data_IF_907980807422
#
_entry.id   IF_907980807422
#
_cell.length_a   1.000
_cell.length_b   1.000
_cell.length_c   1.000
_cell.angle_alpha   90.00
_cell.angle_beta   90.00
_cell.angle_gamma   90.00
#
_symmetry.space_group_name_H-M   'P 1'
#
loop_
_entity.id
_entity.type
_entity.pdbx_description
1 polymer ?
#
# COMPACT_ATOMS: atom_id res chain seq x y z
N UNK A 1 -22.33 -14.61 7.41
CA UNK A 1 -21.60 -13.41 6.45
C UNK A 1 -22.58 -12.47 6.20
N UNK A 2 -21.58 -11.08 6.37
CA UNK A 2 -22.02 -9.76 6.45
C UNK A 2 -21.20 -8.64 5.62
N UNK A 3 -21.80 -8.28 4.75
CA UNK A 3 -21.09 -7.39 3.80
C UNK A 3 -21.29 -7.74 2.62
N UNK A 4 -22.23 -6.31 2.19
CA UNK A 4 -22.78 -6.01 1.02
C UNK A 4 -22.23 -4.80 0.32
N UNK A 5 -22.44 -4.67 -1.20
CA UNK A 5 -22.02 -3.18 -1.66
C UNK A 5 -22.27 -2.76 -3.07
N UNK A 6 -21.45 -1.71 -3.25
CA UNK A 6 -22.23 -1.26 -5.26
C UNK A 6 -20.57 -0.82 -5.07
N UNK A 7 -19.70 -1.29 -6.20
CA UNK A 7 -18.29 -0.35 -6.24
C UNK A 7 -18.00 -0.07 -7.21
N UNK A 8 -17.22 1.08 -8.08
CA UNK A 8 -17.03 1.50 -9.13
C UNK A 8 -15.71 2.00 -8.71
N UNK A 9 -15.08 2.14 -9.90
CA UNK A 9 -13.53 2.48 -9.70
C UNK A 9 -13.11 3.63 -8.94
N UNK A 10 -13.84 4.59 -9.00
CA UNK A 10 -13.53 6.01 -7.87
C UNK A 10 -14.90 6.23 -6.94
N UNK A 11 -15.91 5.30 -6.75
CA UNK A 11 -16.54 5.29 -5.34
C UNK A 11 -17.10 3.82 -5.27
N UNK A 12 -17.56 3.95 -3.74
CA UNK A 12 -18.59 2.39 -3.60
C UNK A 12 -19.62 2.92 -2.31
N UNK A 13 -20.54 2.85 -2.40
CA UNK A 13 -21.39 2.18 -0.95
C UNK A 13 -21.39 0.76 -0.70
N UNK A 14 -21.77 1.19 0.71
CA UNK A 14 -21.31 -1.04 1.17
C UNK A 14 -22.17 -0.71 2.58
N UNK A 15 -22.31 -1.52 3.23
CA UNK A 15 -23.00 -1.99 3.85
C UNK A 15 -22.46 -3.47 5.04
N UNK A 16 -21.61 -3.29 6.11
CA UNK A 16 -21.42 -4.46 7.09
C UNK A 16 -22.07 -4.48 8.22
N UNK A 17 -22.93 -5.38 8.64
CA UNK A 17 -23.63 -6.02 9.91
C UNK A 17 -22.66 -6.42 10.65
N UNK A 18 -22.51 -5.52 11.46
CA UNK A 18 -21.34 -5.52 12.87
C UNK A 18 -22.15 -6.83 14.09
N UNK A 19 -21.00 -7.81 14.65
CA UNK A 19 -21.40 -8.65 15.52
C UNK A 19 -22.24 -7.43 16.97
N UNK A 20 -23.83 -7.84 17.25
CA UNK A 20 -24.75 -7.81 17.86
C UNK A 20 -25.97 -6.35 16.92
N UNK A 21 -25.60 -5.94 16.11
CA UNK A 21 -26.41 -5.51 14.82
C UNK A 21 -27.74 -6.41 15.15
N UNK A 22 -28.80 -6.17 14.49
CA UNK A 22 -30.03 -6.68 14.30
C UNK A 22 -30.01 -7.80 13.04
N UNK A 23 -30.24 -8.68 13.43
CA UNK A 23 -30.66 -9.87 12.12
C UNK A 23 -31.66 -9.01 11.25
N UNK A 24 -31.27 -7.96 10.44
CA UNK A 24 -32.06 -7.86 9.28
C UNK A 24 -31.74 -7.66 7.73
N UNK A 25 -32.12 -7.80 6.81
CA UNK A 25 -31.67 -7.32 5.47
C UNK A 25 -31.71 -5.96 4.87
N UNK A 26 -30.21 -5.47 4.71
CA UNK A 26 -30.13 -4.71 3.80
C UNK A 26 -30.39 -4.05 2.77
N UNK A 27 -30.81 -3.07 2.03
CA UNK A 27 -31.27 -2.82 0.79
C UNK A 27 -30.15 -2.01 0.63
N UNK A 28 -29.42 -1.96 -0.16
CA UNK A 28 -28.76 -1.03 -1.05
C UNK A 28 -28.96 -0.43 -2.26
N UNK A 29 -28.96 0.88 -3.16
CA UNK A 29 -28.98 1.51 -4.21
C UNK A 29 -28.46 2.56 -4.42
N UNK A 30 -27.58 2.64 -5.70
CA UNK A 30 -26.77 3.29 -6.11
C UNK A 30 -27.07 3.75 -7.85
N UNK A 31 -26.83 4.83 -8.45
CA UNK A 31 -26.55 4.96 -9.52
C UNK A 31 -25.23 4.53 -10.05
N UNK A 32 -24.80 4.14 -10.96
CA UNK A 32 -23.43 3.88 -11.45
C UNK A 32 -23.88 4.28 -12.97
N UNK A 33 -22.45 4.90 -13.06
CA UNK A 33 -22.08 5.66 -14.08
C UNK A 33 -21.73 4.54 -15.36
N UNK A 34 -22.00 4.62 -16.64
CA UNK A 34 -21.92 3.48 -17.73
C UNK A 34 -20.01 4.42 -17.94
N UNK A 35 -19.27 3.26 -17.80
CA UNK A 35 -18.27 3.19 -18.06
C UNK A 35 -17.96 3.31 -19.58
N UNK A 36 -17.00 4.52 -19.97
CA UNK A 36 -16.88 4.12 -21.39
C UNK A 36 -15.76 2.74 -21.86
N UNK A 37 -16.02 2.12 -22.56
CA UNK A 37 -15.19 1.26 -22.66
C UNK A 37 -13.83 1.85 -22.94
N UNK A 38 -13.49 3.01 -23.64
CA UNK A 38 -12.20 3.61 -23.68
C UNK A 38 -11.52 3.78 -22.46
N UNK A 39 -12.51 3.73 -21.34
CA UNK A 39 -11.63 4.18 -20.15
C UNK A 39 -10.47 2.93 -18.90
N UNK A 40 -11.15 2.32 -20.45
CA UNK A 40 -10.04 0.54 -19.85
C UNK A 40 -8.63 0.26 -20.40
N UNK A 41 -7.89 1.44 -21.35
CA UNK A 41 -6.98 1.52 -21.51
C UNK A 41 -6.69 2.92 -21.83
N UNK A 42 -7.16 3.93 -21.45
CA UNK A 42 -6.39 5.65 -21.12
C UNK A 42 -5.39 5.43 -20.21
N UNK A 43 -4.40 5.25 -20.18
CA UNK A 43 -3.02 5.74 -19.24
C UNK A 43 -3.27 7.38 -19.03
N UNK A 44 -3.45 7.85 -18.00
CA UNK A 44 -3.65 9.64 -17.43
C UNK A 44 -2.52 10.22 -18.28
N UNK A 45 -2.79 10.27 -19.43
CA UNK A 45 -1.84 11.55 -19.93
C UNK A 45 -2.56 12.77 -19.51
N UNK A 46 -1.52 13.40 -19.25
CA UNK A 46 -2.14 14.57 -18.33
C UNK A 46 -2.01 15.14 -19.66
N UNK A 47 -2.98 16.13 -19.43
CA UNK A 47 -3.19 17.42 -21.31
C UNK A 47 -3.09 18.64 -20.10
N UNK A 48 -1.75 18.82 -20.81
CA UNK A 48 -1.23 20.82 -19.83
C UNK A 48 -1.65 21.13 -21.52
N UNK A 49 -1.78 21.64 -21.81
CA UNK A 49 -2.46 22.78 -22.77
C UNK A 49 -1.03 23.46 -24.00
N UNK A 50 -1.11 23.20 -25.03
CA UNK A 50 0.46 23.58 -25.92
C UNK A 50 -0.46 24.80 -26.37
N UNK A 51 0.80 26.01 -26.32
CA UNK A 51 0.76 27.36 -26.85
C UNK A 51 2.14 27.23 -27.27
N UNK A 52 1.85 27.21 -28.62
CA UNK A 52 3.04 27.89 -29.39
C UNK A 52 3.39 29.32 -29.40
N UNK A 53 4.36 29.94 -29.72
CA UNK A 53 5.33 30.32 -30.51
C UNK A 53 6.59 31.15 -30.34
N UNK A 54 7.32 30.87 -31.19
CA UNK A 54 8.99 31.25 -31.35
C UNK A 54 9.80 32.25 -30.27
N UNK A 55 10.59 32.33 -30.20
CA UNK A 55 11.94 32.80 -30.97
C UNK A 55 13.24 32.06 -29.79
N UNK A 56 14.33 31.98 -30.85
CA UNK A 56 15.76 31.69 -30.92
C UNK A 56 16.75 31.37 -29.84
N UNK A 57 17.12 30.34 -30.34
CA UNK A 57 18.85 30.03 -30.65
C UNK A 57 19.46 29.97 -29.50
N UNK A 58 20.09 28.81 -28.73
CA UNK A 58 21.21 28.08 -28.39
C UNK A 58 22.67 29.19 -27.33
N UNK A 59 23.20 28.71 -26.56
CA UNK A 59 23.80 27.16 -26.51
C UNK A 59 23.88 26.79 -25.24
N UNK A 60 24.36 25.17 -25.27
CA UNK A 60 24.69 24.25 -24.61
C UNK A 60 25.97 24.62 -23.43
N UNK A 61 25.24 24.37 -21.89
CA UNK A 61 26.15 24.02 -21.03
C UNK A 61 26.17 22.47 -20.46
N UNK A 62 26.85 21.43 -21.19
CA UNK A 62 27.77 20.41 -20.33
C UNK A 62 27.07 19.53 -19.12
N UNK A 63 26.68 18.43 -20.09
CA UNK A 63 26.12 17.26 -19.59
C UNK A 63 27.54 16.38 -18.84
N UNK A 64 27.46 16.39 -17.65
CA UNK A 64 28.27 15.83 -16.30
C UNK A 64 28.13 14.96 -16.24
N UNK A 65 28.48 13.51 -17.22
CA UNK A 65 28.20 12.25 -17.20
C UNK A 65 29.44 11.92 -16.36
N UNK A 66 28.93 11.43 -14.50
CA UNK A 66 30.20 10.84 -14.68
C UNK A 66 29.83 9.45 -14.76
N UNK A 67 31.50 9.12 -15.60
CA UNK A 67 31.84 7.49 -15.86
C UNK A 67 33.24 7.55 -15.01
N UNK A 68 33.33 7.03 -13.55
CA UNK A 68 34.41 6.28 -13.18
C UNK A 68 33.45 5.73 -12.12
N UNK A 69 34.28 3.97 -11.74
CA UNK A 69 33.70 3.60 -10.83
C UNK A 69 34.30 4.28 -9.32
N UNK A 70 33.13 3.70 -8.23
CA UNK A 70 33.73 4.38 -6.91
C UNK A 70 32.88 5.86 -6.72
N UNK A 71 31.58 5.80 -6.53
CA UNK A 71 30.98 6.73 -5.62
C UNK A 71 30.71 6.21 -4.21
N UNK A 72 31.44 5.77 -2.85
CA UNK A 72 30.75 5.86 -2.13
C UNK A 72 30.51 7.38 -1.10
N UNK A 73 28.88 7.33 -1.13
CA UNK A 73 28.09 8.07 -0.58
C UNK A 73 26.62 8.07 -0.87
N UNK A 74 26.16 6.93 -0.70
CA UNK A 74 24.62 7.10 -0.56
C UNK A 74 24.27 7.44 0.62
N UNK A 75 24.10 8.91 1.04
CA UNK A 75 22.68 9.27 2.41
C UNK A 75 22.37 7.74 2.78
N UNK A 76 22.91 7.93 4.34
CA UNK A 76 22.83 6.87 5.39
C UNK A 76 21.29 6.88 4.88
N UNK A 77 20.59 5.44 4.54
CA UNK A 77 19.42 4.65 5.05
C UNK A 77 19.34 4.83 6.64
N UNK A 78 18.36 5.06 7.08
CA UNK A 78 18.64 4.72 8.45
C UNK A 78 18.73 3.07 8.97
N UNK A 79 19.43 2.63 9.46
CA UNK A 79 19.23 1.54 10.17
C UNK A 79 18.14 0.63 9.74
N UNK A 80 18.94 -0.35 9.01
CA UNK A 80 17.60 -1.60 8.65
C UNK A 80 16.87 -2.10 10.24
N UNK A 81 15.34 -1.69 10.17
CA UNK A 81 14.81 -1.98 11.18
C UNK A 81 14.59 -3.70 11.36
N UNK A 82 14.86 -3.91 12.72
CA UNK A 82 14.52 -5.38 12.46
C UNK A 82 13.58 -6.06 11.94
N UNK A 83 13.83 -7.09 11.17
CA UNK A 83 12.77 -7.55 10.48
C UNK A 83 12.27 -8.88 11.12
N UNK A 84 11.08 -9.53 10.94
CA UNK A 84 10.37 -10.51 12.00
C UNK A 84 9.77 -11.12 11.36
N UNK A 85 8.91 -12.87 11.34
CA UNK A 85 8.11 -12.91 10.38
C UNK A 85 6.71 -13.75 11.85
N UNK A 86 5.82 -13.16 10.85
CA UNK A 86 4.16 -13.36 11.93
C UNK A 86 3.54 -13.71 10.25
N UNK A 87 2.26 -14.42 11.13
CA UNK A 87 1.20 -15.11 9.65
C UNK A 87 0.29 -14.60 9.81
N UNK A 88 -0.09 -14.29 7.91
CA UNK A 88 -1.44 -13.90 8.16
C UNK A 88 -2.59 -14.65 7.15
N UNK A 89 -3.45 -14.77 7.60
CA UNK A 89 -4.32 -16.15 6.65
C UNK A 89 -3.32 -17.40 6.05
N UNK A 90 -2.44 -17.78 7.10
CA UNK A 90 -1.19 -18.89 7.49
C UNK A 90 -0.09 -18.98 6.48
N UNK A 91 0.09 -17.60 5.59
CA UNK A 91 1.09 -17.46 5.14
C UNK A 91 2.24 -16.61 6.16
N UNK A 92 3.45 -16.42 5.91
CA UNK A 92 4.13 -16.55 6.39
C UNK A 92 4.80 -14.93 5.81
N UNK A 93 4.54 -13.82 6.39
CA UNK A 93 4.90 -12.65 6.03
C UNK A 93 5.87 -12.28 6.85
N UNK A 94 6.76 -11.49 5.96
CA UNK A 94 8.07 -10.63 6.60
C UNK A 94 7.61 -9.36 6.89
N UNK A 95 7.73 -9.25 8.12
CA UNK A 95 7.23 -7.55 8.63
C UNK A 95 8.10 -6.91 9.14
N UNK A 96 7.89 -5.83 9.55
CA UNK A 96 8.88 -4.52 10.28
C UNK A 96 8.03 -3.22 11.12
N UNK A 97 8.33 -3.33 12.07
CA UNK A 97 7.04 -2.46 13.07
C UNK A 97 7.56 -0.95 12.37
N UNK A 98 6.43 -0.04 12.87
CA UNK A 98 6.55 1.26 12.46
C UNK A 98 5.86 1.95 13.71
N UNK A 99 7.06 1.83 14.48
CA UNK A 99 7.43 2.68 15.92
C UNK A 99 7.18 4.24 15.83
N UNK A 100 8.19 4.41 14.61
CA UNK A 100 7.53 6.09 14.54
C UNK A 100 6.82 6.88 14.16
N UNK A 101 6.74 8.32 14.08
CA UNK A 101 5.37 8.69 13.84
C UNK A 101 5.36 8.92 12.08
N UNK A 102 6.06 9.10 11.66
CA UNK A 102 6.22 9.00 10.29
C UNK A 102 7.91 8.24 9.47
N UNK A 103 7.90 8.20 8.51
CA UNK A 103 8.96 7.17 7.99
C UNK A 103 8.89 6.81 6.64
N UNK A 104 9.53 6.12 5.95
CA UNK A 104 10.36 5.55 5.45
C UNK A 104 10.83 4.55 5.54
N UNK A 105 9.90 2.86 5.20
CA UNK A 105 10.44 1.51 5.45
C UNK A 105 10.23 0.77 3.66
N UNK A 106 11.29 -0.04 4.19
CA UNK A 106 11.28 -1.14 3.11
C UNK A 106 11.35 -2.19 3.35
N UNK A 107 10.51 -3.30 3.02
CA UNK A 107 10.66 -4.82 2.81
C UNK A 107 10.68 -5.52 2.12
N UNK A 108 11.19 -6.51 2.67
CA UNK A 108 11.72 -7.84 1.28
C UNK A 108 11.32 -9.40 1.91
N UNK A 109 11.16 -9.93 1.14
CA UNK A 109 10.17 -11.25 0.82
C UNK A 109 10.88 -12.06 -0.10
N UNK A 110 12.08 -12.58 -0.42
CA UNK A 110 13.22 -12.90 -1.07
C UNK A 110 13.59 -11.84 -1.88
N UNK A 111 13.18 -11.68 -3.56
CA UNK A 111 13.34 -10.96 -4.59
C UNK A 111 12.08 -9.41 -4.90
N UNK A 112 11.02 -10.00 -3.95
CA UNK A 112 9.98 -9.29 -3.85
C UNK A 112 9.86 -8.08 -2.59
N UNK A 113 10.10 -6.70 -2.68
CA UNK A 113 10.10 -5.57 -2.17
C UNK A 113 9.22 -4.49 -2.70
N UNK A 114 8.87 -4.43 -1.04
CA UNK A 114 7.68 -3.07 -0.73
C UNK A 114 8.19 -1.82 -0.04
N UNK A 115 7.68 -0.82 -0.58
CA UNK A 115 8.13 0.60 0.07
C UNK A 115 6.83 1.48 0.83
N UNK A 116 7.11 1.95 1.94
CA UNK A 116 6.07 2.66 2.57
C UNK A 116 6.90 4.00 2.78
N UNK A 117 5.81 4.93 2.54
CA UNK A 117 6.50 6.12 3.10
C UNK A 117 5.07 6.54 3.83
N UNK A 118 5.08 7.02 5.31
CA UNK A 118 3.90 6.92 5.87
C UNK A 118 4.23 8.14 7.02
N UNK A 119 2.69 8.77 7.09
CA UNK A 119 2.32 9.60 8.62
C UNK A 119 1.58 9.37 9.29
N UNK A 120 1.54 9.34 10.65
CA UNK A 120 0.42 9.03 11.27
C UNK A 120 -0.17 10.74 11.55
N UNK A 121 -1.53 10.40 11.61
CA UNK A 121 -2.50 12.07 11.70
C UNK A 121 -2.76 11.80 13.45
N UNK A 122 -2.11 11.96 13.89
CA UNK A 122 -2.37 11.94 15.26
C UNK A 122 -3.35 12.64 15.96
N UNK A 123 -4.61 12.07 16.57
CA UNK A 123 -5.35 12.78 17.71
C UNK A 123 -5.21 12.98 18.98
N UNK A 124 -4.61 11.74 19.29
CA UNK A 124 -3.90 11.27 20.43
C UNK A 124 -2.88 10.25 20.82
N UNK A 125 -2.79 10.05 21.76
CA UNK A 125 -1.05 9.37 22.48
C UNK A 125 -2.47 7.83 22.11
N UNK A 126 -2.17 7.34 21.28
CA UNK A 126 -2.89 5.96 20.71
C UNK A 126 -1.50 4.61 20.84
N UNK A 127 -1.85 4.07 21.71
CA UNK A 127 -1.37 2.80 21.71
C UNK A 127 -1.30 1.51 21.07
N UNK A 128 -2.15 1.72 19.38
CA UNK A 128 -1.75 0.81 18.74
C UNK A 128 -0.32 0.48 17.59
N UNK A 129 0.10 -0.87 17.92
CA UNK A 129 1.36 -1.00 16.60
C UNK A 129 0.52 -1.23 15.84
N UNK A 130 1.59 -1.01 14.71
CA UNK A 130 1.24 -1.41 13.64
C UNK A 130 2.76 -1.73 12.16
N UNK A 131 2.74 -2.36 11.58
CA UNK A 131 3.75 -3.17 10.70
C UNK A 131 3.24 -3.22 9.15
N UNK A 132 4.64 -3.48 8.96
CA UNK A 132 4.24 -3.15 7.29
C UNK A 132 5.18 -4.23 6.82
N UNK A 133 4.72 -5.09 6.13
CA UNK A 133 5.11 -6.56 5.71
C UNK A 133 5.23 -6.52 4.36
N UNK A 134 5.82 -7.71 3.63
CA UNK A 134 5.75 -8.16 2.60
C UNK A 134 5.90 -9.78 2.25
N UNK A 135 4.91 -10.71 1.54
CA UNK A 135 5.19 -11.84 0.95
C UNK A 135 4.69 -11.97 -0.24
N UNK A 136 5.94 -13.19 -1.23
CA UNK A 136 5.89 -13.43 -2.22
C UNK A 136 6.07 -15.01 -2.13
N UNK A 137 5.08 -16.02 -2.24
CA UNK A 137 4.48 -16.94 -2.28
C UNK A 137 3.41 -17.97 -2.45
N UNK A 138 3.27 -19.29 -2.47
CA UNK A 138 2.15 -19.77 -2.55
C UNK A 138 1.31 -20.27 -1.47
N UNK A 139 0.11 -19.52 -1.48
CA UNK A 139 -0.90 -19.84 -0.34
C UNK A 139 -1.57 -21.09 -0.87
N UNK A 140 -1.88 -21.87 0.45
CA UNK A 140 -2.43 -23.19 0.30
C UNK A 140 -3.34 -23.68 1.56
N UNK A 141 -4.20 -22.72 2.33
CA UNK A 141 -4.77 -22.88 3.30
C UNK A 141 -6.21 -23.34 2.68
N UNK A 142 -6.82 -22.63 1.60
CA UNK A 142 -8.17 -22.48 1.09
C UNK A 142 -7.64 -22.53 -0.30
N UNK A 143 -7.10 -23.26 -1.04
CA UNK A 143 -7.15 -23.59 -2.82
C UNK A 143 -5.26 -22.72 -2.81
N UNK A 144 -4.56 -23.25 -3.98
CA UNK A 144 -3.03 -23.15 -4.33
C UNK A 144 -3.32 -21.62 -5.45
N UNK A 145 -2.84 -20.54 -4.48
CA UNK A 145 -2.71 -19.28 -5.22
C UNK A 145 -1.20 -18.51 -5.19
N UNK A 146 -0.85 -18.18 -6.38
CA UNK A 146 0.62 -17.35 -6.23
C UNK A 146 0.38 -15.95 -6.01
N UNK A 147 0.72 -15.09 -4.95
CA UNK A 147 0.28 -14.23 -3.62
C UNK A 147 1.57 -13.55 -4.06
N UNK A 148 1.76 -12.18 -4.08
CA UNK A 148 2.48 -10.94 -4.20
C UNK A 148 1.64 -10.03 -3.46
N UNK A 149 2.11 -9.68 -2.19
CA UNK A 149 1.36 -8.89 -1.07
C UNK A 149 2.31 -7.60 -0.60
N UNK A 150 2.14 -6.68 -0.58
CA UNK A 150 2.19 -5.69 0.29
C UNK A 150 1.76 -4.99 1.47
N UNK A 151 1.39 -5.00 2.47
CA UNK A 151 -0.02 -4.94 3.67
C UNK A 151 0.75 -4.22 4.66
N UNK A 152 0.06 -3.33 4.99
CA UNK A 152 -0.16 -1.94 6.21
C UNK A 152 -0.60 -2.41 7.19
N UNK A 153 -0.62 -3.11 8.07
CA UNK A 153 -1.51 -4.11 9.33
C UNK A 153 -1.25 -3.17 10.85
N UNK A 154 -2.39 -2.97 10.96
CA UNK A 154 -2.66 -3.25 12.91
C UNK A 154 -2.49 -4.51 13.29
N UNK A 155 -1.49 -4.65 14.33
CA UNK A 155 -1.53 -5.48 15.63
C UNK A 155 -2.71 -5.80 16.21
N UNK A 156 -3.10 -7.10 17.01
CA UNK A 156 -3.94 -7.17 17.80
C UNK A 156 -3.77 -6.67 19.19
N UNK A 157 -2.53 -7.00 19.17
CA UNK A 157 -1.79 -6.19 20.57
C UNK A 157 -0.52 -5.54 20.94
N UNK A 158 0.02 -5.52 21.50
CA UNK A 158 1.30 -4.84 21.79
C UNK A 158 2.49 -5.95 21.38
N UNK A 159 2.28 -7.24 21.08
CA UNK A 159 3.22 -8.04 20.50
C UNK A 159 3.14 -8.69 19.04
N UNK A 160 4.27 -8.38 18.36
CA UNK A 160 4.52 -8.60 17.28
C UNK A 160 4.28 -9.89 16.41
N UNK A 161 4.16 -11.09 17.09
CA UNK A 161 3.59 -12.14 16.80
C UNK A 161 1.91 -11.83 16.81
N UNK A 162 1.18 -10.99 17.45
CA UNK A 162 0.12 -10.72 16.82
C UNK A 162 -0.08 -9.72 15.61
N UNK A 163 0.64 -9.42 14.89
CA UNK A 163 0.68 -8.35 13.55
C UNK A 163 -0.04 -9.71 12.12
N UNK A 164 -0.66 -9.65 11.88
CA UNK A 164 -1.55 -10.44 10.76
C UNK A 164 -3.12 -11.28 11.01
N UNK A 165 -3.08 -11.17 12.39
CA UNK A 165 -4.22 -11.26 13.10
C UNK A 165 -5.26 -10.54 12.81
N UNK A 166 -6.40 -11.02 12.76
CA UNK A 166 -7.70 -10.52 12.78
C UNK A 166 -8.41 -9.03 13.76
N UNK A 167 -8.18 -8.41 13.07
CA UNK A 167 -8.77 -6.85 14.16
C UNK A 167 -10.02 -6.17 13.35
N UNK A 168 -11.00 -5.77 14.52
CA UNK A 168 -11.73 -4.98 13.77
C UNK A 168 -11.84 -4.06 13.71
N UNK A 169 -10.87 -2.92 14.93
CA UNK A 169 -10.94 -1.60 15.34
C UNK A 169 -9.55 -0.99 15.39
N UNK A 170 -9.35 -0.20 14.78
CA UNK A 170 -8.20 0.87 14.78
C UNK A 170 -8.76 2.17 15.15
N UNK A 171 -7.71 3.16 16.06
CA UNK A 171 -7.88 4.23 16.45
C UNK A 171 -7.08 5.27 15.41
N UNK A 172 -5.87 4.68 15.01
CA UNK A 172 -5.00 5.57 13.96
C UNK A 172 -5.18 5.95 12.86
N UNK A 173 -5.27 6.78 12.60
CA UNK A 173 -5.62 7.38 11.21
C UNK A 173 -4.07 7.81 10.64
N UNK A 174 -3.81 7.28 9.21
CA UNK A 174 -2.14 7.32 8.62
C UNK A 174 -3.05 7.87 7.19
N UNK A 175 -1.74 8.87 6.84
CA UNK A 175 -1.62 9.42 5.30
C UNK A 175 -0.27 8.36 4.93
N UNK A 176 -0.46 7.38 3.93
CA UNK A 176 0.54 6.57 3.24
C UNK A 176 0.34 6.32 1.43
N UNK A 177 1.74 6.14 1.26
CA UNK A 177 1.56 5.69 -0.31
C UNK A 177 2.76 4.50 0.07
N UNK A 178 2.20 3.42 -0.74
CA UNK A 178 2.75 2.22 -0.45
C UNK A 178 2.67 1.45 -1.83
N UNK A 179 4.20 1.31 -2.24
CA UNK A 179 4.38 0.57 -3.73
C UNK A 179 5.30 -0.49 -3.57
N UNK A 180 4.82 -1.85 -4.38
CA UNK A 180 5.78 -3.18 -4.47
C UNK A 180 6.14 -2.99 -6.31
N UNK A 181 7.44 -3.38 -6.77
CA UNK A 181 7.15 -4.18 -7.92
C UNK A 181 6.79 -5.54 -8.24
N UNK A 182 5.70 -5.78 -8.22
CA UNK A 182 4.81 -6.72 -8.58
C UNK A 182 5.18 -7.52 -10.08
N UNK A 183 5.16 -8.64 -9.83
CA UNK A 183 6.25 -9.45 -11.16
C UNK A 183 4.53 -9.77 -12.49
N UNK A 184 3.09 -9.66 -11.40
CA UNK A 184 2.09 -9.71 -12.54
C UNK A 184 1.47 -8.30 -12.60
N UNK A 185 0.62 -7.88 -13.21
CA UNK A 185 -0.34 -6.57 -13.59
C UNK A 185 -1.52 -7.06 -13.24
N UNK A 186 -2.06 -7.50 -12.60
CA UNK A 186 -3.39 -8.20 -11.80
C UNK A 186 -3.24 -8.18 -10.50
#
# INVERSE_FOLDING_TARGET
MAGSGVYTPFSSIYHHSKRGDPEEGKLLVARVPVLDPEWSGQRVATEEEKLESESTSSPVTDSGFCHSESCSDASSIPSSSATFTSFMIGDPFTFVLLNEKEGRVKVCNGSFCCHLQYKRISQGDSEEMYAFGAFAGLHTLDGDLSLQVCALVRCAGSDPSSCGQGVEEAETKMDFVMEGKYWNQH
#
